data_IF_985302466316
#
_entry.id   IF_985302466316
#
_cell.length_a   1.000
_cell.length_b   1.000
_cell.length_c   1.000
_cell.angle_alpha   90.00
_cell.angle_beta   90.00
_cell.angle_gamma   90.00
#
_symmetry.space_group_name_H-M   'P 1'
#
loop_
_entity.id
_entity.type
_entity.pdbx_description
1 polymer ?
#
# COMPACT_ATOMS: atom_id res chain seq x y z
N UNK A 1 15.01 14.09 -4.01
CA UNK A 1 14.27 14.94 -5.68
C UNK A 1 13.04 14.20 -5.40
N UNK A 2 11.96 14.31 -5.65
CA UNK A 2 10.61 13.60 -5.80
C UNK A 2 9.50 14.16 -6.74
N UNK A 3 9.03 13.25 -7.76
CA UNK A 3 8.29 13.74 -8.31
C UNK A 3 7.05 14.31 -8.40
N UNK A 4 5.84 15.02 -8.91
CA UNK A 4 4.89 16.12 -8.36
C UNK A 4 3.91 15.45 -7.33
N UNK A 5 3.33 16.48 -6.65
CA UNK A 5 2.66 16.36 -5.27
C UNK A 5 3.16 15.20 -4.03
N UNK A 6 4.60 15.14 -4.17
CA UNK A 6 6.06 14.47 -2.94
C UNK A 6 5.90 15.40 -2.56
N UNK A 7 6.06 15.85 -1.18
CA UNK A 7 6.82 16.45 -0.16
C UNK A 7 8.33 16.41 -0.15
N UNK A 8 8.99 17.17 -0.96
CA UNK A 8 10.47 17.25 -1.10
C UNK A 8 11.18 17.12 0.58
N UNK A 9 10.59 17.43 1.16
CA UNK A 9 11.18 17.89 2.77
C UNK A 9 11.14 17.05 4.09
N UNK A 10 10.97 17.54 4.76
CA UNK A 10 11.43 16.59 6.08
C UNK A 10 10.24 15.81 6.74
N UNK A 11 9.37 16.08 5.75
CA UNK A 11 8.23 15.35 6.42
C UNK A 11 7.72 14.16 5.41
N UNK A 12 8.35 14.14 4.45
CA UNK A 12 8.25 12.79 3.47
C UNK A 12 8.96 12.07 4.32
N UNK A 13 7.92 10.59 4.17
CA UNK A 13 8.62 9.41 4.90
C UNK A 13 9.27 8.89 4.69
N UNK A 14 10.22 8.92 3.52
CA UNK A 14 11.45 8.74 2.52
C UNK A 14 12.26 9.00 3.38
N UNK A 15 12.43 10.58 3.59
CA UNK A 15 13.46 10.89 3.96
C UNK A 15 13.43 11.01 5.82
N UNK A 16 12.25 10.90 6.19
CA UNK A 16 12.18 10.51 7.77
C UNK A 16 12.57 9.05 8.10
N UNK A 17 12.56 8.36 7.23
CA UNK A 17 12.90 6.67 7.14
C UNK A 17 14.96 6.52 7.03
N UNK A 18 15.45 7.87 6.31
CA UNK A 18 16.77 7.86 5.82
C UNK A 18 17.42 8.54 7.36
N UNK A 19 16.51 9.42 7.76
CA UNK A 19 17.16 10.32 8.61
C UNK A 19 16.93 9.03 10.80
N UNK A 20 16.09 8.47 10.36
CA UNK A 20 16.00 7.54 11.33
C UNK A 20 16.58 6.84 11.81
N UNK A 21 16.83 5.41 10.85
CA UNK A 21 17.99 4.50 10.24
C UNK A 21 19.07 5.42 10.61
N UNK A 22 19.98 6.96 10.24
CA UNK A 22 21.09 7.09 10.12
C UNK A 22 21.22 7.61 11.70
N UNK A 23 20.07 7.53 12.53
CA UNK A 23 20.67 7.76 14.02
C UNK A 23 20.44 6.66 14.66
N UNK A 24 20.10 5.34 14.52
CA UNK A 24 20.26 4.20 14.71
C UNK A 24 21.58 3.67 14.92
N UNK A 25 22.06 3.75 13.40
CA UNK A 25 23.16 3.04 12.77
C UNK A 25 24.25 3.79 13.44
N UNK A 26 24.49 4.93 13.72
CA UNK A 26 25.59 5.99 13.82
C UNK A 26 26.69 6.31 12.78
N UNK A 27 25.68 6.27 11.62
CA UNK A 27 26.50 5.97 10.15
C UNK A 27 27.23 7.67 10.56
N UNK A 28 28.70 7.41 10.35
CA UNK A 28 29.52 8.45 10.28
C UNK A 28 30.36 9.02 11.81
N UNK A 29 30.58 7.86 12.59
CA UNK A 29 30.89 7.53 13.75
C UNK A 29 32.71 6.87 13.52
N UNK A 30 32.68 6.63 12.50
CA UNK A 30 34.30 6.80 11.70
C UNK A 30 34.97 8.10 12.27
N UNK A 31 35.70 8.20 13.31
CA UNK A 31 37.00 8.58 13.98
C UNK A 31 37.60 8.74 12.80
N UNK A 32 38.16 9.64 11.86
CA UNK A 32 39.51 9.63 10.47
C UNK A 32 39.39 11.10 11.20
N UNK A 33 40.43 11.49 11.70
CA UNK A 33 41.01 13.22 11.91
C UNK A 33 39.66 14.26 12.86
N UNK A 34 39.11 13.54 13.64
CA UNK A 34 37.70 14.37 14.70
C UNK A 34 36.69 15.24 13.98
N UNK A 35 36.36 14.87 12.71
CA UNK A 35 35.00 15.67 12.43
C UNK A 35 34.04 13.96 11.72
N UNK A 36 33.04 14.61 12.16
CA UNK A 36 31.97 13.43 11.61
C UNK A 36 31.10 13.35 10.52
N UNK A 37 32.09 12.11 9.25
CA UNK A 37 31.65 12.13 8.15
C UNK A 37 30.08 12.05 8.11
N UNK A 38 29.32 12.79 8.09
CA UNK A 38 28.12 12.05 7.89
C UNK A 38 28.18 11.44 6.07
N UNK A 39 27.56 10.77 5.57
CA UNK A 39 27.41 10.22 4.28
C UNK A 39 26.18 11.04 3.25
N UNK A 40 26.80 12.31 2.81
CA UNK A 40 25.55 12.85 1.79
C UNK A 40 25.01 11.94 0.73
N UNK A 41 23.55 11.73 1.29
CA UNK A 41 23.31 10.85 0.21
C UNK A 41 21.62 11.41 -0.52
N UNK A 42 21.76 10.93 -1.59
CA UNK A 42 20.76 11.62 -2.24
C UNK A 42 19.31 10.53 -2.88
N UNK A 43 18.13 10.99 -2.12
CA UNK A 43 16.92 10.32 -2.23
C UNK A 43 16.82 10.82 -3.99
N UNK A 44 15.87 9.80 -4.72
CA UNK A 44 15.50 10.12 -5.86
C UNK A 44 14.37 9.12 -6.51
N UNK A 45 13.08 9.44 -5.76
CA UNK A 45 11.81 8.69 -6.11
C UNK A 45 11.04 8.76 -7.30
N UNK A 46 10.92 7.66 -8.20
CA UNK A 46 10.02 7.56 -9.42
C UNK A 46 8.65 7.01 -9.02
N UNK A 47 7.43 7.93 -9.05
CA UNK A 47 6.44 7.29 -8.33
C UNK A 47 5.38 6.67 -9.82
N UNK A 48 5.27 5.82 -9.10
CA UNK A 48 3.86 5.04 -10.22
C UNK A 48 3.12 4.84 -9.34
N UNK A 49 2.84 4.58 -7.79
CA UNK A 49 1.95 5.10 -6.96
C UNK A 49 1.60 6.13 -6.54
N UNK A 50 0.08 6.60 -7.14
CA UNK A 50 -0.23 8.00 -7.01
C UNK A 50 -0.55 8.66 -6.02
N UNK A 51 -0.64 9.74 -5.47
CA UNK A 51 -0.53 10.12 -4.26
C UNK A 51 -1.55 10.21 -3.65
N UNK A 52 -1.71 10.29 -2.36
CA UNK A 52 -3.09 10.05 -1.45
C UNK A 52 -4.10 9.54 -2.36
N UNK A 53 -4.00 8.23 -2.88
CA UNK A 53 -4.70 7.08 -3.60
C UNK A 53 -4.86 5.84 -2.84
N UNK A 54 -5.18 5.71 -1.20
CA UNK A 54 -5.19 4.56 -0.29
C UNK A 54 -4.86 3.42 -0.75
N UNK A 55 -3.27 3.78 -1.40
CA UNK A 55 -2.16 2.21 -1.68
C UNK A 55 -0.95 2.80 -0.85
N UNK A 56 -1.05 3.40 0.32
CA UNK A 56 0.54 3.65 1.14
C UNK A 56 1.34 3.73 0.74
N UNK A 57 1.38 4.79 -0.73
CA UNK A 57 2.35 4.72 -1.43
C UNK A 57 4.23 5.86 -0.88
N UNK A 58 3.18 6.72 0.02
CA UNK A 58 4.39 7.22 1.14
C UNK A 58 5.51 6.09 2.06
N UNK A 59 4.42 4.71 2.05
CA UNK A 59 4.74 3.61 3.06
C UNK A 59 5.53 3.10 2.25
N UNK A 60 5.44 2.66 0.83
CA UNK A 60 6.03 1.75 0.31
C UNK A 60 7.41 2.88 0.19
N UNK A 61 7.49 3.96 -0.86
CA UNK A 61 8.97 4.72 -0.71
C UNK A 61 9.60 4.48 0.87
N UNK A 62 8.81 5.15 1.81
CA UNK A 62 10.04 4.91 3.00
C UNK A 62 10.76 2.87 3.05
N UNK A 63 10.10 2.52 3.19
CA UNK A 63 10.28 0.72 2.94
C UNK A 63 11.15 0.71 2.01
N UNK A 64 11.17 1.36 0.89
CA UNK A 64 12.23 1.46 -0.36
C UNK A 64 13.26 2.09 0.19
N UNK A 65 13.65 2.92 0.93
CA UNK A 65 14.76 4.01 1.58
C UNK A 65 15.32 3.22 2.42
N UNK A 66 14.70 2.25 3.20
CA UNK A 66 15.22 1.55 4.33
C UNK A 66 16.13 0.33 4.07
N UNK A 67 15.37 -0.29 2.67
CA UNK A 67 16.27 -1.49 2.13
C UNK A 67 17.19 -1.02 1.15
N UNK A 68 17.21 0.06 0.91
CA UNK A 68 18.28 1.45 -0.10
C UNK A 68 19.06 1.41 0.65
N UNK A 69 19.34 2.07 1.31
CA UNK A 69 20.19 2.73 2.64
C UNK A 69 21.08 1.64 3.35
N UNK A 70 19.64 0.60 4.02
CA UNK A 70 20.81 -0.46 4.74
C UNK A 70 21.89 -1.11 3.84
N UNK A 71 21.60 -1.44 2.62
CA UNK A 71 22.52 -1.72 1.63
C UNK A 71 23.81 -0.95 1.12
N UNK A 72 23.23 0.59 1.22
CA UNK A 72 24.35 1.56 0.53
C UNK A 72 25.17 1.96 2.15
N UNK A 73 25.01 1.85 3.04
CA UNK A 73 25.45 2.03 4.27
C UNK A 73 26.29 1.01 5.17
N UNK A 74 25.63 -0.25 4.42
CA UNK A 74 26.36 -1.50 4.56
C UNK A 74 26.20 -1.79 5.95
N UNK A 75 24.98 -1.42 6.67
CA UNK A 75 24.46 -1.42 8.13
C UNK A 75 24.06 -2.93 8.76
N UNK A 76 23.97 -3.63 7.62
CA UNK A 76 23.77 -5.34 7.79
C UNK A 76 22.39 -5.50 8.81
N UNK A 77 21.70 -5.02 8.94
CA UNK A 77 20.92 -5.21 9.77
C UNK A 77 19.78 -6.39 8.77
N UNK A 78 19.20 -7.03 9.12
CA UNK A 78 18.20 -8.30 8.72
C UNK A 78 16.70 -7.22 8.32
N UNK A 79 15.82 -8.07 7.65
CA UNK A 79 14.32 -7.80 7.37
C UNK A 79 13.40 -7.39 8.78
N UNK A 80 13.96 -8.23 9.52
CA UNK A 80 13.04 -8.25 10.92
C UNK A 80 13.12 -7.06 11.41
N UNK A 81 14.79 -6.86 11.83
CA UNK A 81 15.29 -5.14 12.26
C UNK A 81 14.81 -4.29 11.58
N UNK A 82 14.82 -4.40 10.51
CA UNK A 82 14.22 -3.48 9.32
C UNK A 82 12.61 -3.15 9.81
N UNK A 83 11.93 -4.65 10.01
CA UNK A 83 10.39 -4.20 10.01
C UNK A 83 10.24 -3.39 10.77
N UNK A 84 10.86 -3.38 12.43
CA UNK A 84 10.78 -3.20 14.03
C UNK A 84 11.16 -1.46 13.73
N UNK A 85 12.16 -1.01 12.65
CA UNK A 85 12.48 0.58 12.39
C UNK A 85 11.16 0.71 11.59
N UNK A 86 10.23 0.40 10.76
CA UNK A 86 9.42 0.35 10.13
C UNK A 86 8.13 1.17 10.76
N UNK A 87 8.15 0.30 11.99
CA UNK A 87 6.75 0.65 12.71
C UNK A 87 6.99 1.60 13.73
N UNK A 88 8.06 2.42 13.55
CA UNK A 88 8.14 3.47 14.48
C UNK A 88 7.88 4.77 13.63
N UNK A 89 7.76 4.57 11.75
CA UNK A 89 7.37 5.46 10.82
C UNK A 89 6.08 5.14 10.41
N UNK A 90 5.56 4.57 10.41
CA UNK A 90 4.16 4.28 10.40
C UNK A 90 3.29 2.80 10.45
N UNK A 91 1.93 2.99 10.49
CA UNK A 91 1.39 1.95 10.19
C UNK A 91 1.41 0.69 9.28
N UNK A 92 1.75 0.99 7.84
CA UNK A 92 1.54 0.55 6.71
C UNK A 92 3.38 0.21 6.21
N UNK A 93 4.50 0.72 6.77
CA UNK A 93 5.40 0.39 6.46
C UNK A 93 6.09 -0.73 6.73
N UNK A 94 6.03 -1.53 7.75
CA UNK A 94 6.46 -2.70 8.11
C UNK A 94 5.71 -3.73 7.34
N UNK A 95 4.56 -3.92 7.02
CA UNK A 95 3.86 -4.97 5.78
C UNK A 95 4.83 -4.18 4.56
N UNK A 96 4.96 -2.87 3.86
CA UNK A 96 5.87 -2.53 2.67
C UNK A 96 6.90 -2.87 2.82
N UNK A 97 7.70 -3.43 4.39
CA UNK A 97 8.83 -4.09 3.94
C UNK A 97 8.81 -5.32 3.29
N UNK A 98 8.00 -6.04 3.91
CA UNK A 98 7.52 -7.45 3.81
C UNK A 98 7.76 -7.85 2.67
N UNK A 99 6.18 -7.10 2.17
CA UNK A 99 5.15 -7.22 0.89
C UNK A 99 4.69 -8.97 0.77
N UNK A 100 4.02 -8.95 -0.24
CA UNK A 100 3.27 -10.24 -0.03
C UNK A 100 2.27 -10.17 0.12
N UNK A 101 1.32 -11.50 1.49
CA UNK A 101 0.22 -11.32 1.97
C UNK A 101 0.27 -11.03 3.27
N UNK A 102 -0.35 -10.68 4.48
CA UNK A 102 -0.65 -10.36 5.17
C UNK A 102 -1.71 -10.26 6.18
N UNK A 103 -1.70 -10.85 7.17
CA UNK A 103 -3.14 -10.41 8.27
C UNK A 103 -2.51 -9.42 8.68
N UNK A 104 -3.06 -8.51 9.03
CA UNK A 104 -2.81 -7.21 9.75
C UNK A 104 -4.01 -7.43 11.06
N UNK A 105 -3.35 -6.75 12.11
CA UNK A 105 -3.92 -6.89 13.47
C UNK A 105 -4.05 -5.90 14.44
N UNK A 106 -4.49 -5.27 15.49
CA UNK A 106 -4.97 -3.92 16.24
C UNK A 106 -4.48 -2.96 15.28
N UNK A 107 -3.75 -1.81 15.37
CA UNK A 107 -3.93 -0.92 14.32
C UNK A 107 -3.10 -0.63 13.19
N UNK A 108 -2.84 -2.25 12.65
CA UNK A 108 -2.26 -2.33 11.24
C UNK A 108 -1.22 -3.00 11.36
N UNK A 109 -0.18 -2.59 12.78
CA UNK A 109 1.25 -3.01 12.76
C UNK A 109 1.46 -4.13 13.34
N UNK A 110 1.37 -5.05 13.75
CA UNK A 110 1.00 -6.40 14.07
C UNK A 110 0.59 -7.84 12.90
N UNK A 111 1.61 -7.63 11.95
CA UNK A 111 1.30 -8.05 10.94
C UNK A 111 2.03 -10.03 10.77
N UNK A 112 1.22 -11.14 10.35
CA UNK A 112 1.42 -11.90 10.20
C UNK A 112 0.91 -12.62 8.25
N UNK A 113 2.51 -13.17 8.13
CA UNK A 113 2.52 -13.05 6.74
C UNK A 113 1.62 -14.71 6.23
N UNK A 114 0.37 -14.29 5.38
CA UNK A 114 -0.15 -15.37 4.86
C UNK A 114 0.56 -15.97 3.68
N UNK A 115 0.48 -17.22 3.52
CA UNK A 115 0.45 -18.26 2.43
C UNK A 115 -0.43 -17.83 1.37
N UNK A 116 -0.15 -17.61 0.03
CA UNK A 116 -0.97 -17.21 -1.28
C UNK A 116 -0.38 -18.16 -2.21
N UNK A 117 -1.16 -18.70 -2.64
CA UNK A 117 -1.05 -19.78 -3.72
C UNK A 117 -1.33 -19.60 -5.02
N UNK A 118 -2.29 -18.24 -5.27
CA UNK A 118 -3.10 -17.74 -6.27
C UNK A 118 -2.56 -16.77 -7.06
N UNK A 119 -2.60 -16.41 -8.72
CA UNK A 119 -1.99 -15.37 -9.04
C UNK A 119 -3.67 -14.09 -9.18
N UNK A 120 -3.53 -13.12 -8.46
CA UNK A 120 -4.57 -12.40 -8.89
C UNK A 120 -4.51 -11.23 -9.68
N UNK A 121 -5.58 -10.96 -10.15
CA UNK A 121 -5.58 -9.74 -11.46
C UNK A 121 -6.44 -8.96 -10.93
N UNK A 122 -5.64 -7.69 -11.02
CA UNK A 122 -7.14 -6.24 -10.46
C UNK A 122 -6.66 -5.24 -11.36
N UNK A 123 -7.99 -4.93 -11.22
CA UNK A 123 -8.34 -3.34 -12.09
C UNK A 123 -8.44 -2.36 -11.01
N UNK A 124 -7.44 -1.16 -10.60
CA UNK A 124 -7.33 -0.24 -10.15
C UNK A 124 -7.74 1.08 -10.60
N UNK A 125 -8.89 1.55 -10.08
CA UNK A 125 -9.87 2.81 -10.91
C UNK A 125 -9.15 3.82 -9.41
N UNK A 126 -8.33 4.47 -10.47
CA UNK A 126 -7.30 5.83 -9.51
C UNK A 126 -8.68 7.25 -9.82
N UNK A 127 -9.04 7.86 -8.76
CA UNK A 127 -9.74 9.14 -8.65
C UNK A 127 -8.70 9.88 -8.49
N UNK A 128 -8.05 11.44 -8.98
CA UNK A 128 -7.26 12.38 -9.07
C UNK A 128 -8.06 13.46 -7.40
N UNK A 129 -9.10 13.18 -7.11
CA UNK A 129 -9.70 14.16 -6.29
C UNK A 129 -9.65 13.18 -5.06
N UNK A 130 -8.77 13.50 -4.03
CA UNK A 130 -8.42 12.96 -3.44
C UNK A 130 -9.08 12.64 -1.91
N UNK A 131 -9.37 11.86 -1.00
CA UNK A 131 -10.48 11.70 0.14
C UNK A 131 -9.42 11.24 1.15
N UNK A 132 -9.43 11.66 2.26
CA UNK A 132 -9.49 12.69 3.85
C UNK A 132 -9.11 11.36 4.67
N UNK A 133 -8.38 10.65 4.60
CA UNK A 133 -8.17 9.13 5.46
C UNK A 133 -8.67 9.56 6.80
N UNK A 134 -8.35 10.92 7.89
CA UNK A 134 -9.30 11.12 9.02
C UNK A 134 -10.48 11.43 9.18
N UNK A 135 -11.04 11.98 7.31
CA UNK A 135 -12.68 12.33 7.35
C UNK A 135 -13.11 11.25 7.45
N UNK A 136 -12.80 10.00 6.28
CA UNK A 136 -13.33 8.81 6.38
C UNK A 136 -13.16 8.21 7.21
N UNK A 137 -12.35 8.29 8.49
CA UNK A 137 -12.49 7.68 10.06
C UNK A 137 -13.72 8.00 10.53
N UNK A 138 -13.70 9.78 10.79
CA UNK A 138 -14.81 10.03 11.36
C UNK A 138 -15.89 9.96 10.67
N UNK A 139 -16.25 9.66 9.45
CA UNK A 139 -17.20 10.07 8.84
C UNK A 139 -18.22 8.42 9.43
N UNK A 140 -16.90 7.35 9.04
CA UNK A 140 -17.11 5.88 10.02
C UNK A 140 -17.69 5.79 11.50
N UNK A 141 -16.79 6.86 12.32
CA UNK A 141 -18.00 6.75 13.31
C UNK A 141 -19.08 7.48 13.87
N UNK A 142 -19.58 7.76 12.79
CA UNK A 142 -20.79 8.62 12.76
C UNK A 142 -21.35 7.94 12.34
N UNK A 143 -21.26 6.68 11.16
CA UNK A 143 -22.22 6.03 10.33
C UNK A 143 -22.15 4.57 9.93
N UNK A 144 -20.79 4.14 10.41
CA UNK A 144 -20.39 3.22 10.58
C UNK A 144 -20.72 2.26 11.61
N UNK A 145 -20.81 0.95 11.48
CA UNK A 145 -21.11 -0.53 12.31
C UNK A 145 -19.69 -1.42 12.45
N UNK A 146 -19.08 -1.63 12.98
CA UNK A 146 -18.03 -2.84 12.70
C UNK A 146 -18.85 -4.01 12.49
N UNK A 147 -18.52 -4.41 11.23
CA UNK A 147 -18.84 -6.04 10.41
C UNK A 147 -18.64 -7.32 11.63
N UNK A 148 -19.18 -7.83 11.32
CA UNK A 148 -19.13 -9.14 12.60
C UNK A 148 -18.39 -10.16 11.21
N UNK A 149 -17.73 -10.01 10.28
CA UNK A 149 -16.75 -10.53 9.49
C UNK A 149 -15.92 -10.85 10.02
N UNK A 150 -15.46 -12.21 9.93
CA UNK A 150 -13.67 -12.68 10.43
C UNK A 150 -13.55 -12.73 9.01
N UNK A 151 -11.70 -12.84 8.71
CA UNK A 151 -11.16 -13.04 7.76
C UNK A 151 -11.45 -14.59 7.11
N UNK A 152 -11.83 -15.76 8.00
CA UNK A 152 -11.30 -16.81 7.55
C UNK A 152 -11.53 -17.18 6.11
N UNK A 153 -12.80 -16.36 5.73
CA UNK A 153 -13.34 -16.60 4.15
C UNK A 153 -12.28 -15.67 3.33
N UNK A 154 -11.58 -15.20 3.50
CA UNK A 154 -10.41 -14.61 2.67
C UNK A 154 -9.20 -15.24 2.62
N UNK A 155 -9.02 -15.53 4.09
CA UNK A 155 -7.64 -16.44 4.07
C UNK A 155 -7.80 -17.86 3.69
N UNK A 156 -8.83 -18.65 3.52
CA UNK A 156 -9.24 -19.59 2.81
C UNK A 156 -8.85 -19.54 1.50
N UNK A 157 -9.72 -18.60 0.56
CA UNK A 157 -9.51 -18.35 -0.46
C UNK A 157 -8.03 -18.36 -1.12
N UNK A 158 -7.25 -17.32 -0.06
CA UNK A 158 -6.14 -17.20 -0.29
C UNK A 158 -5.01 -18.83 -0.43
N UNK A 159 -5.37 -18.70 0.54
CA UNK A 159 -5.08 -20.31 0.99
C UNK A 159 -5.18 -21.16 -0.59
N UNK A 160 -6.49 -21.55 -0.83
CA UNK A 160 -6.59 -22.39 -2.16
C UNK A 160 -6.26 -21.53 -3.41
N UNK A 161 -6.02 -20.58 -3.35
CA UNK A 161 -5.41 -19.81 -4.80
C UNK A 161 -7.14 -19.81 -5.75
N UNK A 162 -8.27 -19.52 -4.87
CA UNK A 162 -9.59 -19.60 -5.33
C UNK A 162 -10.05 -18.06 -5.58
N UNK A 163 -10.05 -17.29 -6.85
CA UNK A 163 -10.18 -15.97 -6.67
C UNK A 163 -11.59 -15.57 -6.99
N UNK A 164 -12.43 -16.61 -7.67
CA UNK A 164 -14.22 -16.72 -7.16
C UNK A 164 -14.18 -16.31 -5.66
N UNK A 165 -14.06 -17.35 -4.90
CA UNK A 165 -13.74 -17.23 -3.21
C UNK A 165 -13.33 -16.16 -2.78
N UNK A 166 -12.22 -15.53 -3.31
CA UNK A 166 -11.66 -14.47 -2.92
C UNK A 166 -12.85 -12.98 -3.19
N UNK A 167 -13.42 -13.11 -4.39
CA UNK A 167 -13.82 -12.17 -5.00
C UNK A 167 -15.30 -11.93 -3.82
N UNK A 168 -15.64 -12.89 -3.63
CA UNK A 168 -17.33 -13.33 -2.77
C UNK A 168 -16.89 -12.61 -1.50
N UNK A 169 -15.64 -13.03 -0.81
CA UNK A 169 -15.29 -12.83 0.38
C UNK A 169 -14.82 -11.23 0.60
N UNK A 170 -14.12 -10.40 -0.51
CA UNK A 170 -13.78 -9.14 -0.01
C UNK A 170 -14.97 -7.90 0.53
N UNK A 171 -14.30 -7.32 1.69
CA UNK A 171 -15.20 -6.42 1.91
C UNK A 171 -14.46 -5.24 2.73
N UNK A 172 -15.19 -4.01 2.56
CA UNK A 172 -14.38 -2.98 3.82
C UNK A 172 -15.24 -2.05 4.59
N UNK A 173 -15.17 -2.45 5.53
CA UNK A 173 -16.36 -1.63 6.75
C UNK A 173 -16.21 0.01 6.17
N UNK A 174 -14.79 0.58 6.10
CA UNK A 174 -14.82 2.15 5.65
C UNK A 174 -16.11 2.49 4.43
N UNK A 175 -16.21 1.46 3.18
CA UNK A 175 -16.73 1.68 2.73
C UNK A 175 -18.56 2.74 2.44
N UNK A 176 -18.99 2.43 4.05
CA UNK A 176 -19.84 3.07 3.99
C UNK A 176 -19.93 4.87 4.29
N UNK A 177 -18.33 4.92 4.69
CA UNK A 177 -18.25 6.46 5.10
C UNK A 177 -17.55 6.87 4.14
N UNK A 178 -16.46 6.30 2.95
CA UNK A 178 -16.41 6.50 1.49
C UNK A 178 -17.49 7.23 1.25
N UNK A 179 -18.61 6.12 0.65
CA UNK A 179 -19.83 5.93 0.01
C UNK A 179 -20.61 7.60 0.80
N UNK A 180 -20.33 7.99 1.80
CA UNK A 180 -21.06 8.99 2.17
C UNK A 180 -20.03 10.80 1.98
N UNK A 181 -19.32 10.56 1.84
CA UNK A 181 -18.00 11.54 1.86
C UNK A 181 -18.11 11.94 0.17
N UNK A 182 -18.35 10.45 -0.28
CA UNK A 182 -17.90 10.63 -2.45
C UNK A 182 -19.36 9.16 -2.60
N UNK A 183 -20.42 9.76 -3.15
CA UNK A 183 -21.31 8.85 -3.58
C UNK A 183 -20.96 7.99 -4.85
N UNK A 184 -20.06 8.75 -5.73
CA UNK A 184 -19.61 8.12 -7.19
C UNK A 184 -18.55 7.20 -6.77
N UNK A 185 -17.75 7.03 -5.68
CA UNK A 185 -17.17 5.69 -5.77
C UNK A 185 -18.00 4.67 -5.47
N UNK A 186 -19.50 4.68 -5.27
CA UNK A 186 -20.13 3.05 -4.95
C UNK A 186 -20.87 3.56 -6.22
N UNK A 187 -20.95 4.15 -7.02
CA UNK A 187 -21.50 4.00 -8.60
C UNK A 187 -20.44 3.01 -9.27
N UNK A 188 -19.15 3.62 -9.20
CA UNK A 188 -17.68 3.12 -9.87
C UNK A 188 -17.53 1.66 -9.40
N UNK A 189 -17.94 1.51 -7.83
CA UNK A 189 -17.64 0.11 -7.32
C UNK A 189 -18.53 -1.04 -8.08
N UNK A 190 -20.31 -0.23 -8.11
CA UNK A 190 -21.08 -1.36 -8.68
C UNK A 190 -21.30 -1.31 -10.06
N UNK A 191 -20.48 -0.74 -10.87
CA UNK A 191 -20.00 -0.43 -12.18
C UNK A 191 -18.93 -1.96 -13.05
N UNK A 192 -18.07 -1.94 -11.45
CA UNK A 192 -17.19 -3.33 -11.87
C UNK A 192 -17.74 -4.58 -11.56
N UNK A 193 -18.95 -4.61 -10.55
CA UNK A 193 -19.11 -5.84 -10.47
C UNK A 193 -20.60 -5.75 -11.95
N UNK A 194 -21.42 -5.19 -12.14
CA UNK A 194 -22.69 -5.13 -13.31
C UNK A 194 -21.37 -5.41 -14.51
N UNK A 195 -20.05 -5.23 -14.44
CA UNK A 195 -19.30 -5.38 -15.91
C UNK A 195 -18.47 -7.17 -15.45
N UNK A 196 -18.95 -7.92 -14.79
CA UNK A 196 -18.47 -9.24 -14.67
C UNK A 196 -16.98 -9.17 -13.61
N UNK A 197 -16.50 -7.93 -12.88
CA UNK A 197 -15.32 -8.33 -11.52
C UNK A 197 -16.23 -10.03 -10.14
N UNK A 198 -15.09 -10.14 -9.86
CA UNK A 198 -15.17 -11.46 -9.27
C UNK A 198 -15.99 -11.03 -7.97
N UNK A 199 -14.95 -9.83 -7.41
CA UNK A 199 -15.48 -8.73 -6.22
C UNK A 199 -15.01 -7.44 -6.91
N UNK A 200 -15.44 -6.31 -5.92
CA UNK A 200 -14.47 -4.54 -6.13
C UNK A 200 -14.97 -4.07 -4.79
N UNK A 201 -13.78 -3.46 -4.06
CA UNK A 201 -14.09 -2.28 -3.28
C UNK A 201 -13.67 -1.12 -3.00
N UNK A 202 -13.57 -0.35 -2.39
CA UNK A 202 -12.84 1.31 -2.37
C UNK A 202 -11.74 0.71 -1.35
N UNK A 203 -10.16 0.56 -1.59
CA UNK A 203 -9.28 0.58 -1.08
C UNK A 203 -9.20 1.69 0.14
N UNK A 204 -9.07 0.65 1.43
CA UNK A 204 -8.71 1.19 2.30
C UNK A 204 -9.34 2.51 2.70
N UNK A 205 -9.12 3.35 2.73
CA UNK A 205 -10.09 4.89 3.03
C UNK A 205 -10.49 5.27 1.62
N UNK A 206 -10.21 5.00 0.33
CA UNK A 206 -10.25 5.23 -0.85
C UNK A 206 -9.32 6.63 -1.17
N UNK A 207 -9.58 7.16 -1.97
CA UNK A 207 -10.46 7.19 -3.10
C UNK A 207 -10.54 5.82 -4.44
N UNK A 208 -9.29 4.86 -4.16
CA UNK A 208 -9.08 4.32 -5.67
C UNK A 208 -10.31 3.05 -4.70
N UNK A 209 -10.69 2.73 -5.98
CA UNK A 209 -11.59 1.37 -6.24
C UNK A 209 -10.73 0.16 -7.01
N UNK A 210 -10.78 -0.74 -6.16
CA UNK A 210 -10.16 -1.96 -6.88
C UNK A 210 -11.26 -3.03 -7.29
N UNK A 211 -11.01 -3.98 -8.30
CA UNK A 211 -11.96 -4.95 -8.38
C UNK A 211 -10.95 -6.12 -9.09
N UNK A 212 -11.33 -7.19 -8.41
CA UNK A 212 -10.78 -8.42 -8.45
C UNK A 212 -11.02 -9.10 -10.29
N UNK A 213 -10.38 -9.31 -11.26
CA UNK A 213 -10.62 -10.02 -12.51
C UNK A 213 -10.41 -11.48 -12.27
N UNK A 214 -11.11 -12.48 -13.17
CA UNK A 214 -10.57 -13.92 -13.24
C UNK A 214 -9.61 -14.34 -14.01
N UNK A 215 -9.36 -13.42 -14.84
CA UNK A 215 -7.39 -13.64 -15.45
C UNK A 215 -7.34 -12.74 -16.07
N UNK A 216 -5.64 -12.09 -16.36
CA UNK A 216 -5.30 -11.38 -16.96
C UNK A 216 -5.90 -10.24 -18.53
N UNK A 217 -6.44 -11.37 -19.05
CA UNK A 217 -7.18 -10.95 -20.35
C UNK A 217 -8.97 -10.59 -19.45
N UNK A 218 -9.58 -11.04 -18.64
CA UNK A 218 -10.16 -10.22 -17.96
C UNK A 218 -10.65 -9.04 -17.39
N UNK A 219 -9.51 -8.47 -16.59
CA UNK A 219 -8.48 -7.70 -16.44
C UNK A 219 -8.78 -6.56 -17.40
N UNK A 220 -7.77 -6.56 -18.35
CA UNK A 220 -7.51 -5.77 -19.61
C UNK A 220 -9.15 -5.64 -20.10
N UNK A 221 -9.74 -6.38 -20.08
CA UNK A 221 -11.08 -6.04 -20.46
C UNK A 221 -12.01 -5.37 -19.66
N UNK A 222 -12.58 -5.59 -18.84
CA UNK A 222 -12.83 -4.60 -17.66
C UNK A 222 -12.30 -3.55 -17.72
N UNK A 223 -10.68 -3.19 -17.30
CA UNK A 223 -10.29 -2.26 -17.49
C UNK A 223 -10.60 -1.34 -19.04
N UNK A 224 -11.02 -1.39 -19.87
CA UNK A 224 -11.65 -1.13 -20.94
C UNK A 224 -12.98 -0.67 -20.70
N UNK A 225 -14.02 -1.27 -20.10
CA UNK A 225 -15.25 -0.98 -20.06
C UNK A 225 -15.38 0.52 -18.89
N UNK A 226 -14.45 0.25 -18.27
CA UNK A 226 -14.53 1.75 -17.30
C UNK A 226 -13.61 3.00 -17.98
N UNK A 227 -13.52 2.92 -19.38
CA UNK A 227 -12.34 4.12 -19.92
C UNK A 227 -13.73 5.29 -19.55
N UNK A 228 -13.34 6.09 -18.93
CA UNK A 228 -13.66 7.69 -18.50
C UNK A 228 -14.54 7.65 -17.13
N UNK A 229 -14.37 6.62 -16.14
CA UNK A 229 -14.94 6.38 -15.39
C UNK A 229 -14.05 7.16 -14.18
N UNK A 230 -12.72 6.53 -14.44
CA UNK A 230 -11.72 7.49 -13.34
C UNK A 230 -10.82 7.82 -14.18
N UNK A 231 -10.29 8.63 -13.68
CA UNK A 231 -9.42 9.78 -14.04
C UNK A 231 -8.28 8.83 -14.91
N UNK A 232 -7.49 7.90 -13.65
CA UNK A 232 -6.75 6.54 -14.62
C UNK A 232 -7.14 5.30 -13.90
N UNK A 233 -6.72 4.33 -14.86
CA UNK A 233 -7.32 3.05 -14.66
C UNK A 233 -5.84 1.97 -14.84
N UNK A 234 -5.47 1.27 -13.98
CA UNK A 234 -4.54 0.03 -14.28
C UNK A 234 -4.59 -1.11 -13.95
N UNK A 235 -3.45 -1.87 -14.35
CA UNK A 235 -4.00 -3.43 -14.14
C UNK A 235 -2.83 -3.82 -13.22
N UNK A 236 -3.07 -4.93 -12.65
CA UNK A 236 -1.60 -5.12 -11.86
C UNK A 236 -2.23 -6.90 -11.05
N UNK A 237 -0.83 -7.26 -11.13
CA UNK A 237 -0.59 -8.64 -10.52
C UNK A 237 -0.78 -8.67 -8.75
N UNK A 238 -1.21 -9.52 -8.02
CA UNK A 238 -0.75 -10.04 -6.62
C UNK A 238 -0.95 -11.58 -6.47
N UNK A 239 0.22 -11.74 -5.39
CA UNK A 239 0.73 -11.06 -4.55
C UNK A 239 1.99 -10.86 -5.08
N UNK A 240 2.48 -9.27 -4.87
CA UNK A 240 4.09 -8.72 -5.04
C UNK A 240 4.59 -9.01 -4.09
N UNK A 241 6.32 -9.20 -3.72
CA UNK A 241 7.13 -9.25 -2.57
C UNK A 241 7.48 -7.64 -2.92
N UNK A 242 7.83 -7.31 -1.72
CA UNK A 242 8.53 -6.75 -1.27
C UNK A 242 9.21 -5.55 -1.69
N UNK A 243 9.79 -4.36 -1.37
CA UNK A 243 11.08 -3.60 -2.28
C UNK A 243 12.22 -4.82 -2.34
N UNK A 244 12.38 -4.37 -3.67
CA UNK A 244 14.33 -5.16 -3.64
C UNK A 244 15.11 -4.22 -4.44
N UNK A 245 16.15 -4.87 -5.00
CA UNK A 245 17.43 -3.92 -4.77
C UNK A 245 17.98 -4.53 -6.48
N UNK A 246 17.23 -3.53 -7.40
CA UNK A 246 17.33 -4.13 -8.68
C UNK A 246 18.89 -3.79 -9.63
N UNK A 247 19.33 -2.89 -9.10
CA UNK A 247 20.92 -2.35 -9.28
C UNK A 247 21.66 -1.13 -8.62
N UNK A 248 22.89 -1.55 -8.43
CA UNK A 248 23.97 -0.79 -8.12
C UNK A 248 24.67 0.41 -8.81
#
# INVERSE_FOLDING_TARGET
>A
EAGPGVPPGGDNLAVRAARHLMGLVGVGTSQRDGEAQVPVTRLHLTKNIPVAAGMAGGSADAAAALIALNRLWGTGLDRDELREIAAELGADVPFCVTGGTALATGTGTATAQVLCRGTYYWVVGISDEPLSTPAVYRAYDEVGEPSEREPDAVLQALRTGDAEALGAALHNDLEVAAFSLRPELRDARDMFLDNGALGSLVSGSGPTVVALAESAQHATELARRMDGVFDRIEVAMSPAGGPDIESQ
#
